data_IF_909831774253
#
_entry.id   IF_909831774253
#
_cell.length_a   1.000
_cell.length_b   1.000
_cell.length_c   1.000
_cell.angle_alpha   90.00
_cell.angle_beta   90.00
_cell.angle_gamma   90.00
#
_symmetry.space_group_name_H-M   'P 1'
#
loop_
_entity.id
_entity.type
_entity.pdbx_description
1 polymer ?
#
# COMPACT_ATOMS: atom_id res chain seq x y z
N UNK A 1 -65.06 12.64 41.67
CA UNK A 1 -65.13 14.03 40.94
C UNK A 1 -64.39 14.90 41.15
N UNK A 2 -63.47 14.98 40.48
CA UNK A 2 -62.99 16.83 39.94
C UNK A 2 -61.95 16.51 39.12
N UNK A 3 -61.91 17.09 37.92
CA UNK A 3 -61.49 17.17 36.53
C UNK A 3 -60.01 18.31 36.82
N UNK A 4 -58.98 17.95 36.80
CA UNK A 4 -57.92 19.06 36.20
C UNK A 4 -56.84 18.11 34.94
N UNK A 5 -57.48 18.38 33.60
CA UNK A 5 -56.48 18.38 32.39
C UNK A 5 -55.38 19.15 32.74
N UNK A 6 -54.27 19.10 32.23
CA UNK A 6 -53.19 20.12 31.45
C UNK A 6 -52.18 19.10 30.79
N UNK A 7 -52.58 19.10 29.73
CA UNK A 7 -51.82 18.57 28.48
C UNK A 7 -50.27 20.23 28.75
N UNK A 8 -49.32 18.77 28.82
CA UNK A 8 -47.85 19.89 28.06
C UNK A 8 -46.93 18.93 27.36
N UNK A 9 -46.87 19.28 26.18
CA UNK A 9 -46.32 18.03 25.33
C UNK A 9 -45.28 17.21 25.82
N UNK A 10 -44.91 15.60 25.53
CA UNK A 10 -44.21 15.12 25.15
C UNK A 10 -43.36 15.76 23.98
N UNK A 11 -42.90 16.28 24.00
CA UNK A 11 -41.36 16.22 23.06
C UNK A 11 -40.08 15.76 23.27
N UNK A 12 -39.79 14.84 22.76
CA UNK A 12 -38.89 13.95 23.28
C UNK A 12 -37.91 13.84 21.97
N UNK A 13 -36.82 14.52 21.50
CA UNK A 13 -36.17 14.63 20.82
C UNK A 13 -34.79 14.41 21.15
N UNK A 14 -34.67 13.00 21.53
CA UNK A 14 -33.09 12.28 21.72
C UNK A 14 -32.63 11.92 20.28
N UNK A 15 -31.83 12.83 19.53
CA UNK A 15 -31.42 13.03 18.23
C UNK A 15 -30.34 11.40 18.26
N UNK A 16 -31.03 10.38 18.03
CA UNK A 16 -30.69 9.05 17.83
C UNK A 16 -29.83 9.08 16.54
N UNK A 17 -28.87 8.67 16.31
CA UNK A 17 -28.04 8.65 14.87
C UNK A 17 -28.64 7.23 14.74
N UNK A 18 -29.67 7.33 13.94
CA UNK A 18 -30.51 6.68 13.04
C UNK A 18 -29.14 6.18 11.70
N UNK A 19 -28.71 5.36 12.21
CA UNK A 19 -27.67 4.87 10.65
C UNK A 19 -27.95 3.42 10.57
N UNK A 20 -29.32 3.77 9.75
CA UNK A 20 -30.31 2.93 8.91
C UNK A 20 -30.24 2.73 7.06
N UNK A 21 -29.19 1.99 6.86
CA UNK A 21 -29.26 2.00 5.48
C UNK A 21 -30.05 2.28 4.88
N UNK A 22 -30.51 2.92 3.44
CA UNK A 22 -31.08 2.39 2.39
C UNK A 22 -29.62 2.48 1.17
N UNK A 23 -29.87 1.86 -0.06
CA UNK A 23 -29.13 1.62 -1.31
C UNK A 23 -30.76 1.60 -1.45
N UNK A 24 -29.91 2.97 -2.70
CA UNK A 24 -30.92 3.24 -4.11
C UNK A 24 -30.75 4.36 -4.50
N UNK A 25 -30.00 4.44 -5.72
CA UNK A 25 -30.64 4.84 -6.75
C UNK A 25 -30.15 6.60 -7.07
N UNK A 26 -28.83 6.38 -7.86
CA UNK A 26 -28.48 8.12 -8.16
C UNK A 26 -26.59 7.96 -8.76
N UNK A 27 -26.33 8.30 -9.61
CA UNK A 27 -25.24 8.17 -9.47
C UNK A 27 -24.56 9.04 -8.78
N UNK A 28 -24.26 9.45 -7.48
CA UNK A 28 -23.71 10.11 -6.17
C UNK A 28 -23.21 9.01 -5.58
N UNK A 29 -21.64 8.75 -6.26
CA UNK A 29 -20.91 7.80 -5.51
C UNK A 29 -21.04 8.02 -3.76
N UNK A 30 -20.52 7.20 -3.14
CA UNK A 30 -20.45 6.98 -2.02
C UNK A 30 -18.61 7.82 -1.35
N UNK A 31 -19.40 9.63 -1.03
CA UNK A 31 -18.42 10.69 -1.01
C UNK A 31 -17.67 10.25 0.35
N UNK A 32 -17.75 9.27 1.45
CA UNK A 32 -17.18 9.10 2.31
C UNK A 32 -15.93 8.24 2.23
N UNK A 33 -16.57 6.93 1.37
CA UNK A 33 -15.26 6.02 0.40
C UNK A 33 -14.57 7.16 -0.58
N UNK A 34 -14.91 8.17 -1.61
CA UNK A 34 -14.25 8.31 -2.32
C UNK A 34 -13.37 9.68 -1.74
N UNK A 35 -14.13 10.20 -0.36
CA UNK A 35 -12.72 10.75 0.81
C UNK A 35 -11.61 10.21 1.07
N UNK A 36 -12.32 8.84 1.82
CA UNK A 36 -11.18 7.95 2.23
C UNK A 36 -10.15 7.58 0.98
N UNK A 37 -10.81 7.18 -0.63
CA UNK A 37 -9.82 6.62 -1.01
C UNK A 37 -8.74 7.68 -1.52
N UNK A 38 -9.04 8.86 -1.77
CA UNK A 38 -8.17 10.13 -1.72
C UNK A 38 -7.50 9.79 -0.61
N UNK A 39 -7.61 10.09 0.53
CA UNK A 39 -6.82 10.07 1.43
C UNK A 39 -5.29 8.79 1.52
N UNK A 40 -6.06 7.75 0.51
CA UNK A 40 -5.05 6.75 1.22
C UNK A 40 -4.58 6.88 -0.75
N UNK A 41 -4.97 7.34 -2.01
CA UNK A 41 -4.09 7.52 -2.92
C UNK A 41 -3.54 8.90 -3.07
N UNK A 42 -3.01 10.05 -2.72
CA UNK A 42 -2.30 11.12 -2.23
C UNK A 42 -1.39 10.49 -1.44
N UNK A 43 -1.45 9.52 -0.74
CA UNK A 43 0.51 8.76 0.12
C UNK A 43 1.01 8.03 -0.88
N UNK A 44 -0.06 7.75 -2.15
CA UNK A 44 0.83 6.49 -3.43
C UNK A 44 2.41 7.34 -3.75
N UNK A 45 1.93 8.54 -4.63
CA UNK A 45 2.89 8.59 -5.63
C UNK A 45 4.60 8.93 -4.88
N UNK A 46 4.59 9.56 -4.02
CA UNK A 46 5.78 9.38 -3.11
C UNK A 46 6.06 8.34 -2.58
N UNK A 47 5.47 7.46 -2.53
CA UNK A 47 6.53 6.19 -2.06
C UNK A 47 6.34 5.15 -3.18
N UNK A 48 5.31 5.33 -4.28
CA UNK A 48 5.95 4.54 -5.20
C UNK A 48 7.40 5.08 -6.22
N UNK A 49 7.44 6.45 -6.47
CA UNK A 49 8.44 6.94 -6.66
C UNK A 49 9.73 6.11 -5.99
N UNK A 50 9.73 6.22 -4.76
CA UNK A 50 10.57 5.81 -3.54
C UNK A 50 11.08 4.34 -3.98
N UNK A 51 10.29 3.85 -4.23
CA UNK A 51 10.27 1.85 -4.65
C UNK A 51 10.96 2.13 -5.88
N UNK A 52 10.30 2.47 -7.10
CA UNK A 52 11.21 2.71 -8.23
C UNK A 52 12.29 3.25 -8.46
N UNK A 53 12.61 4.37 -7.89
CA UNK A 53 14.49 4.98 -7.81
C UNK A 53 15.10 3.55 -6.87
N UNK A 54 14.56 3.35 -5.80
CA UNK A 54 15.48 1.73 -5.61
C UNK A 54 15.55 0.73 -6.27
N UNK A 55 14.97 0.48 -7.02
CA UNK A 55 14.43 -0.67 -7.99
C UNK A 55 15.75 -0.37 -8.96
N UNK A 56 15.58 1.25 -9.43
CA UNK A 56 16.35 1.30 -10.22
C UNK A 56 18.23 1.44 -9.79
N UNK A 57 18.47 1.86 -8.77
CA UNK A 57 19.54 1.62 -8.28
C UNK A 57 20.17 0.55 -7.66
N UNK A 58 19.37 -0.77 -7.73
CA UNK A 58 19.91 -2.14 -7.65
C UNK A 58 20.18 -2.61 -9.22
N UNK A 59 19.51 -2.26 -10.05
CA UNK A 59 19.39 -2.40 -11.74
C UNK A 59 20.76 -1.67 -12.02
N UNK A 60 21.25 -0.96 -11.88
CA UNK A 60 22.14 -0.14 -12.25
C UNK A 60 23.43 -0.82 -11.73
N UNK A 61 23.28 -0.96 -9.82
CA UNK A 61 24.21 -1.35 -9.36
C UNK A 61 24.86 -3.09 -9.79
N UNK A 62 23.40 -3.46 -10.24
CA UNK A 62 24.07 -5.00 -10.93
C UNK A 62 24.73 -4.89 -12.52
N UNK A 63 24.90 -3.99 -12.91
CA UNK A 63 24.73 -3.94 -14.48
C UNK A 63 25.80 -3.11 -15.02
N UNK A 64 26.67 -1.88 -14.02
CA UNK A 64 27.71 -1.02 -14.16
C UNK A 64 29.13 -1.42 -13.75
N UNK A 65 29.27 -2.60 -13.36
CA UNK A 65 30.41 -3.65 -12.95
C UNK A 65 31.15 -3.31 -11.50
N UNK A 66 30.40 -2.65 -10.62
CA UNK A 66 30.71 -2.28 -9.41
C UNK A 66 31.26 -3.22 -8.60
N UNK A 67 32.26 -2.68 -7.66
CA UNK A 67 32.90 -3.19 -6.79
C UNK A 67 31.81 -3.84 -5.78
N UNK A 68 32.12 -4.71 -5.02
CA UNK A 68 30.99 -5.17 -4.06
C UNK A 68 30.93 -4.38 -3.03
N UNK A 69 31.78 -3.54 -2.52
CA UNK A 69 31.12 -2.17 -1.55
C UNK A 69 30.58 -1.35 -1.98
N UNK A 70 30.28 -1.10 -3.37
CA UNK A 70 29.43 -0.37 -4.12
C UNK A 70 28.37 -1.15 -3.88
N UNK A 71 27.76 -2.21 -4.32
CA UNK A 71 26.94 -3.02 -4.99
C UNK A 71 26.34 -2.94 -3.05
N UNK A 72 26.79 -3.68 -2.06
CA UNK A 72 26.21 -3.35 -0.69
C UNK A 72 25.52 -2.34 -0.16
N UNK A 73 26.42 -1.19 -0.22
CA UNK A 73 26.10 -0.04 -0.27
C UNK A 73 24.34 0.27 -1.00
N UNK A 74 25.08 0.09 -1.89
CA UNK A 74 23.79 0.76 -3.16
C UNK A 74 22.15 -0.19 -2.57
N UNK A 75 22.52 -1.55 -2.50
CA UNK A 75 21.66 -2.69 -1.89
C UNK A 75 20.63 -2.27 -0.81
N UNK A 76 21.83 -2.09 0.17
CA UNK A 76 20.95 -1.82 1.40
C UNK A 76 19.96 -0.76 1.16
N UNK A 77 20.59 0.80 0.54
CA UNK A 77 20.04 1.92 0.77
C UNK A 77 18.75 2.01 0.07
N UNK A 78 18.43 1.09 -0.97
CA UNK A 78 17.74 0.73 -1.45
C UNK A 78 16.60 -0.13 -0.73
N UNK A 79 17.00 -0.97 0.00
CA UNK A 79 16.11 -2.09 1.18
C UNK A 79 15.76 -1.35 2.27
N UNK A 80 16.24 -0.34 2.31
CA UNK A 80 15.92 0.64 3.64
C UNK A 80 14.49 1.63 2.78
N UNK A 81 14.81 1.81 1.72
CA UNK A 81 14.32 2.62 0.88
C UNK A 81 12.65 2.33 0.46
N UNK A 82 12.77 1.27 0.31
CA UNK A 82 11.68 -0.17 -0.08
C UNK A 82 10.97 -0.24 1.60
N UNK A 83 11.91 -0.63 2.57
CA UNK A 83 11.18 -1.12 4.24
C UNK A 83 10.12 0.26 4.39
N UNK A 84 10.82 1.75 4.57
CA UNK A 84 10.11 2.75 5.17
C UNK A 84 8.81 2.91 3.63
N UNK A 85 9.26 3.01 2.20
CA UNK A 85 8.04 3.11 1.65
C UNK A 85 6.71 2.37 1.84
N UNK A 86 7.07 1.43 1.59
CA UNK A 86 5.94 0.18 2.61
C UNK A 86 5.45 0.17 4.00
N UNK A 87 6.40 0.67 4.99
CA UNK A 87 6.00 1.31 6.38
C UNK A 87 5.01 2.60 6.02
N UNK A 88 5.25 3.82 5.32
CA UNK A 88 4.19 4.88 4.99
C UNK A 88 3.14 4.84 4.37
N UNK A 89 3.35 3.20 3.71
CA UNK A 89 1.52 3.41 3.02
C UNK A 89 1.20 2.47 4.00
N UNK A 90 1.75 1.98 4.94
CA UNK A 90 0.87 0.95 6.22
C UNK A 90 0.19 2.49 7.14
N UNK A 91 1.51 3.11 7.14
CA UNK A 91 0.61 4.55 8.45
C UNK A 91 -0.42 5.02 7.37
N UNK A 92 -0.76 5.61 6.16
CA UNK A 92 -1.06 6.29 5.06
C UNK A 92 -2.84 5.41 5.32
N UNK A 93 -2.68 3.80 5.47
CA UNK A 93 -3.88 3.09 5.36
C UNK A 93 -4.56 2.94 6.40
N UNK A 94 -3.35 2.72 7.73
CA UNK A 94 -4.33 3.23 9.22
C UNK A 94 -4.73 4.23 9.57
N UNK A 95 -4.07 5.43 9.11
CA UNK A 95 -4.59 6.78 9.19
C UNK A 95 -5.94 7.30 8.55
N UNK A 96 -6.27 6.39 7.60
CA UNK A 96 -7.65 6.41 7.06
C UNK A 96 -8.64 5.89 7.14
N UNK A 97 -8.39 4.50 8.17
CA UNK A 97 -9.33 4.01 9.07
C UNK A 97 -10.37 3.05 7.53
N UNK A 98 -11.10 2.18 8.28
CA UNK A 98 -12.03 1.40 7.36
C UNK A 98 -12.14 2.35 6.23
N UNK A 99 -12.68 1.66 5.00
CA UNK A 99 -12.84 2.23 4.25
C UNK A 99 -14.68 2.50 4.26
N UNK A 100 -15.09 3.53 4.52
CA UNK A 100 -16.67 3.68 4.67
C UNK A 100 -18.03 2.68 3.41
N UNK A 101 -18.62 2.34 4.12
CA UNK A 101 -19.55 1.40 3.60
C UNK A 101 -19.46 0.14 2.85
N UNK A 102 -17.61 -0.28 3.44
CA UNK A 102 -17.56 -1.88 2.55
C UNK A 102 -17.73 -2.71 3.46
N UNK A 103 -18.57 -3.47 2.93
CA UNK A 103 -18.16 -4.81 3.90
C UNK A 103 -16.87 -5.22 4.75
N UNK A 104 -16.82 -5.80 5.64
CA UNK A 104 -15.69 -5.92 5.82
C UNK A 104 -14.74 -5.14 6.59
N UNK A 105 -14.96 -3.43 6.35
CA UNK A 105 -14.00 -2.50 5.55
C UNK A 105 -12.70 -2.48 7.22
N UNK A 106 -13.02 -2.74 8.71
CA UNK A 106 -12.26 -2.83 9.53
C UNK A 106 -11.05 -4.06 9.05
N UNK A 107 -11.50 -5.33 8.49
CA UNK A 107 -10.73 -6.43 8.95
C UNK A 107 -9.76 -6.52 7.22
N UNK A 108 -10.10 -5.75 6.05
CA UNK A 108 -9.66 -5.12 4.93
C UNK A 108 -8.22 -4.55 5.67
N UNK A 109 -9.31 -3.11 5.93
CA UNK A 109 -8.57 -2.41 6.43
C UNK A 109 -6.89 -2.66 6.79
N UNK A 110 -7.23 -3.99 8.44
CA UNK A 110 -6.15 -4.13 9.58
C UNK A 110 -5.62 -4.97 8.83
N UNK A 111 -6.12 -6.28 8.12
CA UNK A 111 -4.96 -7.27 7.05
C UNK A 111 -4.15 -6.59 6.26
N UNK A 112 -4.92 -5.18 5.42
CA UNK A 112 -3.69 -4.08 4.52
C UNK A 112 -2.74 -3.90 5.41
N UNK A 113 -2.60 -3.08 6.33
CA UNK A 113 -1.98 -2.44 7.12
C UNK A 113 -0.82 -3.92 8.41
N UNK A 114 -1.75 -4.64 8.59
CA UNK A 114 -0.35 -5.98 8.15
C UNK A 114 0.29 -6.31 7.68
N UNK A 115 -0.36 -6.75 6.00
CA UNK A 115 0.85 -6.86 5.17
C UNK A 115 2.10 -6.12 4.58
N UNK A 116 1.30 -4.79 4.68
CA UNK A 116 2.49 -3.96 4.64
C UNK A 116 3.51 -3.34 5.52
N UNK A 117 3.20 -3.54 6.89
CA UNK A 117 3.99 -3.83 7.54
C UNK A 117 5.00 -5.24 7.51
N UNK A 118 4.73 -6.08 7.48
CA UNK A 118 5.18 -7.48 6.89
C UNK A 118 6.05 -7.46 5.87
N UNK A 119 5.46 -6.55 4.41
CA UNK A 119 6.29 -5.88 3.56
C UNK A 119 7.89 -5.04 3.57
N UNK A 120 7.42 -4.32 4.92
CA UNK A 120 8.24 -3.30 5.51
C UNK A 120 9.54 -4.35 6.06
N UNK A 121 9.25 -4.68 7.36
CA UNK A 121 9.80 -6.00 7.98
C UNK A 121 10.85 -6.66 7.13
N UNK A 122 9.97 -7.61 6.00
CA UNK A 122 10.88 -8.43 5.04
C UNK A 122 12.05 -7.50 4.12
N UNK A 123 12.05 -5.78 3.99
CA UNK A 123 13.01 -5.45 3.02
C UNK A 123 14.26 -4.66 4.16
N UNK A 124 13.77 -4.79 5.64
CA UNK A 124 14.31 -4.23 6.61
C UNK A 124 15.60 -5.32 6.90
N UNK A 125 14.64 -6.69 6.73
CA UNK A 125 15.96 -7.79 6.97
C UNK A 125 16.34 -7.82 6.08
N UNK A 126 16.01 -7.93 4.86
CA UNK A 126 16.72 -7.90 2.98
C UNK A 126 18.27 -7.20 3.93
N UNK A 127 18.11 -5.82 4.15
CA UNK A 127 18.93 -4.55 4.22
C UNK A 127 20.14 -5.25 5.12
N UNK A 128 19.75 -5.96 6.39
CA UNK A 128 20.40 -6.49 7.39
C UNK A 128 21.41 -7.98 6.80
N UNK A 129 20.92 -8.35 5.82
CA UNK A 129 21.60 -9.44 4.89
C UNK A 129 22.73 -8.76 4.17
N UNK A 130 22.19 -7.81 3.31
CA UNK A 130 23.22 -7.14 2.83
C UNK A 130 24.40 -6.76 2.96
N UNK A 131 23.56 -5.82 4.30
CA UNK A 131 24.85 -5.37 5.39
C UNK A 131 25.59 -6.05 5.61
N UNK A 132 25.86 -7.35 5.95
CA UNK A 132 26.97 -8.23 6.36
C UNK A 132 27.64 -9.40 5.56
N UNK A 133 27.07 -8.65 4.61
CA UNK A 133 28.18 -9.38 3.16
C UNK A 133 29.83 -9.24 3.57
N UNK A 134 30.33 -9.97 3.02
CA UNK A 134 32.00 -9.86 2.73
C UNK A 134 32.24 -9.10 1.44
N UNK A 135 32.23 -8.35 1.61
CA UNK A 135 32.63 -7.29 0.24
C UNK A 135 34.28 -7.36 -0.09
N UNK A 136 35.18 -8.16 0.21
CA UNK A 136 36.24 -8.23 0.27
C UNK A 136 36.48 -9.54 -0.40
N UNK A 137 35.70 -10.85 -0.46
CA UNK A 137 35.51 -11.84 -1.13
C UNK A 137 34.94 -11.95 -2.19
N UNK A 138 34.90 -11.74 -3.37
CA UNK A 138 34.11 -11.96 -3.62
C UNK A 138 32.87 -13.14 -4.47
N UNK A 139 33.93 -14.00 -4.16
CA UNK A 139 33.20 -15.58 -4.10
C UNK A 139 31.89 -15.13 -3.16
N UNK A 140 32.14 -15.14 -2.03
CA UNK A 140 31.45 -15.03 -0.54
C UNK A 140 30.58 -14.04 -0.74
N UNK A 141 30.53 -12.42 -1.26
CA UNK A 141 29.59 -11.34 -1.55
C UNK A 141 28.90 -12.50 -2.82
N UNK A 142 29.03 -12.79 -3.78
CA UNK A 142 28.21 -13.71 -4.85
C UNK A 142 27.11 -14.65 -4.19
N UNK A 143 27.57 -15.29 -3.79
CA UNK A 143 27.42 -16.72 -2.67
C UNK A 143 25.81 -15.60 -1.74
N UNK A 144 26.03 -14.68 -0.98
CA UNK A 144 25.21 -14.20 -0.31
C UNK A 144 24.02 -13.42 -0.86
N UNK A 145 24.51 -12.26 -2.10
CA UNK A 145 23.27 -11.86 -3.34
C UNK A 145 23.02 -12.88 -3.60
N UNK A 146 23.43 -14.47 -3.85
CA UNK A 146 21.86 -15.71 -4.29
C UNK A 146 21.09 -15.61 -3.27
N UNK A 147 21.51 -15.71 -1.98
CA UNK A 147 20.66 -16.08 -0.75
C UNK A 147 19.42 -15.03 -0.76
N UNK A 148 19.70 -13.44 -0.93
CA UNK A 148 19.17 -12.44 -1.05
C UNK A 148 18.30 -12.38 -2.22
N UNK A 149 19.20 -12.98 -3.36
CA UNK A 149 17.75 -13.39 -4.64
C UNK A 149 16.58 -14.16 -4.16
N UNK A 150 17.11 -15.39 -3.73
CA UNK A 150 16.10 -16.10 -3.23
C UNK A 150 15.38 -15.96 -2.31
N UNK A 151 14.91 -14.86 -1.30
CA UNK A 151 14.34 -14.59 -0.53
C UNK A 151 13.27 -13.52 -1.59
N UNK A 152 14.30 -12.80 -1.65
CA UNK A 152 13.23 -12.02 -2.73
C UNK A 152 12.56 -12.34 -3.83
N UNK A 153 13.41 -13.64 -4.61
CA UNK A 153 11.92 -14.56 -5.36
C UNK A 153 10.85 -15.49 -4.36
N UNK A 154 11.10 -15.15 -3.02
CA UNK A 154 9.70 -15.89 -2.35
C UNK A 154 9.06 -14.77 -1.60
N UNK A 155 9.46 -13.44 -1.32
CA UNK A 155 8.37 -12.37 -0.93
C UNK A 155 7.70 -11.80 -2.06
N UNK A 156 8.03 -11.44 -3.08
CA UNK A 156 7.28 -11.48 -4.33
C UNK A 156 6.09 -12.47 -5.01
N UNK A 157 6.55 -13.89 -4.88
CA UNK A 157 5.40 -14.93 -4.67
C UNK A 157 4.27 -14.51 -3.31
N UNK A 158 4.91 -14.59 -2.05
CA UNK A 158 4.03 -14.18 -1.40
C UNK A 158 3.05 -12.79 -0.40
N UNK A 159 3.79 -11.57 -1.23
CA UNK A 159 2.66 -10.57 -1.71
C UNK A 159 1.93 -10.64 -2.96
N UNK A 160 0.62 -10.75 -2.50
CA UNK A 160 0.07 -9.81 -1.71
C UNK A 160 -1.54 -9.87 -1.87
N UNK A 161 -2.33 -10.91 -0.99
CA UNK A 161 -3.63 -11.16 -1.13
C UNK A 161 -4.13 -9.82 -0.03
N UNK A 162 -3.67 -9.66 0.58
CA UNK A 162 -4.44 -8.69 1.57
C UNK A 162 -4.64 -7.37 1.31
N UNK A 163 -3.45 -7.16 0.27
CA UNK A 163 -3.49 -5.51 -0.76
C UNK A 163 -4.76 -5.69 -1.87
N UNK A 164 -5.03 -6.99 -2.48
CA UNK A 164 -5.47 -7.64 -3.81
C UNK A 164 -7.22 -7.34 -3.05
N UNK A 165 -7.23 -7.91 -1.57
CA UNK A 165 -8.75 -7.82 -1.13
C UNK A 165 -9.32 -6.43 -0.58
N UNK A 166 -8.19 -5.63 -0.44
CA UNK A 166 -8.55 -4.28 0.12
C UNK A 166 -8.86 -3.49 -1.09
N UNK A 167 -7.99 -3.77 -2.44
CA UNK A 167 -8.48 -3.48 -3.58
C UNK A 167 -9.39 -3.84 -4.38
N UNK A 168 -10.48 -4.03 -3.84
CA UNK A 168 -11.56 -4.78 -4.41
C UNK A 168 -13.43 -4.08 -4.26
N UNK A 169 -14.22 -4.53 -5.25
CA UNK A 169 -15.69 -4.06 -5.28
C UNK A 169 -15.56 -2.26 -5.35
N UNK A 170 -16.04 -2.04 -4.75
CA UNK A 170 -16.42 -0.38 -4.44
C UNK A 170 -15.28 0.73 -4.12
N UNK A 171 -13.60 0.13 -3.22
CA UNK A 171 -12.62 0.68 -3.39
C UNK A 171 -11.64 0.25 -4.15
N UNK A 172 -11.73 -0.56 -5.27
CA UNK A 172 -11.65 -0.58 -6.58
C UNK A 172 -11.97 0.38 -7.07
N UNK A 173 -12.98 1.18 -7.49
CA UNK A 173 -13.86 1.85 -8.20
C UNK A 173 -13.37 3.16 -7.61
N UNK A 174 -14.02 3.78 -6.11
CA UNK A 174 -13.27 4.76 -5.66
C UNK A 174 -11.80 5.56 -5.93
N UNK A 175 -10.96 4.22 -5.67
CA UNK A 175 -9.12 4.50 -6.05
C UNK A 175 -9.11 4.72 -7.04
N UNK A 176 -9.84 4.30 -8.14
CA UNK A 176 -9.75 4.07 -9.35
C UNK A 176 -10.22 5.96 -9.82
N UNK A 177 -11.01 6.70 -9.36
CA UNK A 177 -11.35 7.89 -10.16
C UNK A 177 -10.44 8.76 -9.06
N UNK A 178 -9.51 8.61 -8.46
CA UNK A 178 -8.76 9.33 -7.95
C UNK A 178 -7.26 9.99 -8.90
N UNK A 179 -7.44 10.84 -8.71
CA UNK A 179 -6.27 11.17 -10.11
C UNK A 179 -4.89 10.94 -9.62
N UNK A 180 -4.44 10.77 -8.46
CA UNK A 180 -3.44 10.84 -7.81
C UNK A 180 -2.68 9.03 -7.75
N UNK A 181 -3.72 8.07 -7.44
CA UNK A 181 -3.72 6.82 -7.77
C UNK A 181 -4.10 6.49 -9.56
N UNK A 182 -4.61 6.99 -10.52
CA UNK A 182 -3.94 7.30 -11.90
C UNK A 182 -2.92 7.35 -12.30
N UNK A 183 -2.10 8.57 -12.02
CA UNK A 183 -0.74 9.19 -12.17
C UNK A 183 0.22 7.97 -11.62
N UNK A 184 0.33 7.04 -10.76
CA UNK A 184 0.76 5.94 -10.28
C UNK A 184 0.67 4.77 -11.18
N UNK A 185 -0.73 4.30 -11.41
CA UNK A 185 -1.05 3.34 -12.53
C UNK A 185 -0.44 3.39 -13.99
N UNK A 186 -0.38 4.65 -14.40
CA UNK A 186 -0.01 5.00 -15.43
C UNK A 186 1.65 4.76 -15.48
N UNK A 187 2.19 5.18 -14.64
CA UNK A 187 3.78 5.20 -14.17
C UNK A 187 4.15 3.57 -14.20
N UNK A 188 3.43 3.33 -13.77
CA UNK A 188 3.48 1.38 -13.36
C UNK A 188 3.56 0.62 -14.88
N UNK A 189 2.34 1.11 -16.16
CA UNK A 189 2.26 0.89 -16.93
C UNK A 189 3.15 1.30 -18.11
N UNK A 190 4.21 2.40 -18.25
CA UNK A 190 5.16 2.58 -18.82
C UNK A 190 6.51 2.22 -18.84
N UNK A 191 6.53 1.58 -17.70
CA UNK A 191 7.71 0.27 -17.91
C UNK A 191 7.66 -1.11 -18.17
N UNK A 192 6.63 -1.09 -18.77
CA UNK A 192 5.81 -2.32 -19.68
C UNK A 192 6.39 -1.93 -21.20
N UNK A 193 7.63 -1.73 -21.89
CA UNK A 193 7.15 -1.98 -23.18
C UNK A 193 6.76 -2.93 -24.15
N UNK A 194 6.30 -2.46 -24.87
CA UNK A 194 5.59 -3.63 -25.69
C UNK A 194 6.63 -4.64 -26.78
N UNK A 195 7.22 -5.90 -26.45
CA UNK A 195 8.03 -6.24 -27.34
C UNK A 195 7.45 -6.13 -28.61
N UNK A 196 7.80 -5.41 -29.64
CA UNK A 196 6.78 -5.51 -30.74
C UNK A 196 8.01 -6.34 -31.51
N UNK A 197 7.52 -7.93 -31.52
CA UNK A 197 7.37 -8.96 -32.29
C UNK A 197 7.42 -7.90 -33.98
N UNK A 198 8.83 -8.19 -34.45
CA UNK A 198 8.75 -8.25 -35.79
C UNK A 198 9.53 -10.25 -36.27
N UNK A 199 9.06 -10.48 -36.95
CA UNK A 199 8.43 -10.64 -38.14
C UNK A 199 9.50 -11.10 -39.30
#
# INVERSE_FOLDING_TARGET
MNKKLAAVLSGGAVLGLALTGCSSSGDDGNKELDAWAKQVCDALPAQDAKVDAANEAIKKAATDNNAPATVQKTDSQAFQDMSDAYKALAGAVDSAGAPPGVEDGKKKQSDAVAALNALSTSYADLKKKIDVLDTKDQAKFAEGLQDIATQLGTLSKSGNTALKNLEEGDVKSAMAKQESCKKVAASSSTGASPQTTQG
#
